data_IF_974890620126
#
_entry.id   IF_974890620126
#
_cell.length_a   1.000
_cell.length_b   1.000
_cell.length_c   1.000
_cell.angle_alpha   90.00
_cell.angle_beta   90.00
_cell.angle_gamma   90.00
#
_symmetry.space_group_name_H-M   'P 1'
#
loop_
_entity.id
_entity.type
_entity.pdbx_description
1 polymer ?
#
# COMPACT_ATOMS: atom_id res chain seq x y z
N UNK A 1 -41.35 24.36 -92.10
CA UNK A 1 -41.53 22.94 -91.30
C UNK A 1 -39.64 23.12 -90.60
N UNK A 2 -39.04 23.33 -89.55
CA UNK A 2 -38.12 23.51 -89.56
C UNK A 2 -38.05 23.76 -87.66
N UNK A 3 -38.29 22.64 -86.73
CA UNK A 3 -38.25 22.11 -85.94
C UNK A 3 -36.90 22.41 -84.94
N UNK A 4 -36.77 23.09 -84.47
CA UNK A 4 -35.46 23.41 -83.05
C UNK A 4 -35.12 22.39 -82.26
N UNK A 5 -34.12 21.13 -82.42
CA UNK A 5 -33.53 19.70 -81.61
C UNK A 5 -32.65 20.56 -80.90
N UNK A 6 -32.32 22.08 -80.40
CA UNK A 6 -31.18 21.70 -79.41
C UNK A 6 -31.21 22.10 -77.92
N UNK A 7 -32.75 22.58 -77.87
CA UNK A 7 -33.04 23.05 -76.00
C UNK A 7 -32.84 21.72 -75.21
N UNK A 8 -33.10 20.95 -75.23
CA UNK A 8 -33.71 19.63 -74.61
C UNK A 8 -32.19 18.93 -74.12
N UNK A 9 -30.79 19.33 -74.83
CA UNK A 9 -29.90 18.22 -74.94
C UNK A 9 -29.13 18.96 -73.74
N UNK A 10 -29.23 20.57 -73.66
CA UNK A 10 -28.32 21.66 -72.70
C UNK A 10 -29.14 21.05 -71.65
N UNK A 11 -30.51 20.93 -71.39
CA UNK A 11 -31.16 21.00 -70.12
C UNK A 11 -30.91 19.51 -68.82
N UNK A 12 -30.87 18.22 -70.16
CA UNK A 12 -30.29 16.90 -69.78
C UNK A 12 -28.87 16.62 -68.66
N UNK A 13 -28.19 17.43 -69.74
CA UNK A 13 -26.80 17.89 -69.52
C UNK A 13 -26.72 18.59 -67.79
N UNK A 14 -27.32 19.68 -67.46
CA UNK A 14 -27.32 20.07 -66.51
C UNK A 14 -28.21 19.72 -65.00
N UNK A 15 -29.22 19.02 -65.49
CA UNK A 15 -29.64 18.10 -64.57
C UNK A 15 -28.99 16.92 -64.08
N UNK A 16 -28.05 16.45 -64.71
CA UNK A 16 -26.99 15.15 -64.03
C UNK A 16 -25.90 15.94 -63.70
N UNK A 17 -25.18 16.90 -63.95
CA UNK A 17 -24.87 17.33 -63.35
C UNK A 17 -24.80 18.10 -61.71
N UNK A 18 -26.22 18.21 -61.47
CA UNK A 18 -26.88 19.05 -60.44
C UNK A 18 -27.41 17.53 -59.43
N UNK A 19 -27.82 16.10 -59.95
CA UNK A 19 -27.80 15.08 -59.56
C UNK A 19 -26.35 14.88 -59.21
N UNK A 20 -25.28 14.68 -59.81
CA UNK A 20 -23.98 14.25 -59.19
C UNK A 20 -23.43 15.05 -58.33
N UNK A 21 -23.47 16.35 -58.09
CA UNK A 21 -23.07 17.35 -57.06
C UNK A 21 -24.27 17.20 -56.05
N UNK A 22 -25.44 16.67 -56.03
CA UNK A 22 -26.20 16.18 -55.15
C UNK A 22 -25.70 15.03 -54.38
N UNK A 23 -25.63 13.86 -55.30
CA UNK A 23 -25.18 12.83 -54.56
C UNK A 23 -23.86 12.79 -53.89
N UNK A 24 -22.89 13.94 -54.61
CA UNK A 24 -21.79 13.67 -53.81
C UNK A 24 -21.67 14.64 -52.80
N UNK A 25 -22.38 15.52 -52.51
CA UNK A 25 -23.26 16.54 -51.18
C UNK A 25 -23.49 15.91 -50.07
N UNK A 26 -24.58 14.64 -50.57
CA UNK A 26 -24.78 13.55 -49.68
C UNK A 26 -24.19 12.92 -49.14
N UNK A 27 -23.55 12.41 -49.88
CA UNK A 27 -22.23 11.19 -49.28
C UNK A 27 -20.97 11.95 -48.54
N UNK A 28 -20.83 13.41 -48.85
CA UNK A 28 -20.09 13.99 -47.85
C UNK A 28 -20.47 14.14 -46.50
N UNK A 29 -21.83 14.34 -46.35
CA UNK A 29 -22.51 14.78 -45.55
C UNK A 29 -23.38 13.19 -44.34
N UNK A 30 -23.39 12.37 -45.07
CA UNK A 30 -23.33 11.13 -44.88
C UNK A 30 -22.18 10.77 -43.86
N UNK A 31 -20.82 10.84 -44.80
CA UNK A 31 -19.84 10.11 -43.92
C UNK A 31 -19.12 10.96 -42.43
N UNK A 32 -19.70 12.61 -42.69
CA UNK A 32 -19.36 13.32 -41.76
C UNK A 32 -19.91 12.43 -40.41
N UNK A 33 -21.19 12.42 -40.56
CA UNK A 33 -22.33 11.79 -39.28
C UNK A 33 -21.90 10.80 -39.21
N UNK A 34 -21.53 9.92 -40.19
CA UNK A 34 -20.61 8.44 -39.71
C UNK A 34 -19.57 8.54 -38.44
N UNK A 35 -18.45 9.30 -38.72
CA UNK A 35 -17.06 9.66 -38.39
C UNK A 35 -17.09 10.45 -36.88
N UNK A 36 -18.56 11.24 -36.63
CA UNK A 36 -18.88 11.74 -35.27
C UNK A 36 -19.61 10.60 -34.85
N UNK A 37 -20.56 9.66 -34.88
CA UNK A 37 -21.28 8.69 -33.88
C UNK A 37 -20.04 7.79 -33.68
N UNK A 38 -18.98 7.42 -34.81
CA UNK A 38 -18.00 6.38 -34.43
C UNK A 38 -17.01 6.80 -32.76
N UNK A 39 -16.95 8.57 -32.79
CA UNK A 39 -16.38 9.01 -31.79
C UNK A 39 -17.00 8.97 -30.71
N UNK A 40 -18.19 9.34 -30.99
CA UNK A 40 -18.91 8.88 -29.16
C UNK A 40 -19.52 7.65 -29.01
N UNK A 41 -19.24 6.96 -29.48
CA UNK A 41 -19.54 5.44 -29.71
C UNK A 41 -17.95 5.18 -28.95
N UNK A 42 -16.72 5.41 -29.08
CA UNK A 42 -15.87 5.28 -28.82
C UNK A 42 -14.98 5.65 -27.09
N UNK A 43 -16.20 7.38 -27.07
CA UNK A 43 -15.50 7.87 -25.78
C UNK A 43 -16.63 7.24 -24.98
N UNK A 44 -17.37 6.25 -25.05
CA UNK A 44 -18.54 5.74 -24.38
C UNK A 44 -17.78 4.44 -23.71
N UNK A 45 -17.28 3.81 -24.88
CA UNK A 45 -17.10 1.96 -24.73
C UNK A 45 -15.70 2.94 -23.77
N UNK A 46 -15.03 3.60 -23.77
CA UNK A 46 -13.86 4.02 -23.24
C UNK A 46 -14.34 4.21 -21.42
N UNK A 47 -15.30 5.20 -21.49
CA UNK A 47 -16.53 5.30 -20.15
C UNK A 47 -16.82 3.74 -19.27
N UNK A 48 -17.55 3.35 -20.61
CA UNK A 48 -18.10 1.52 -19.83
C UNK A 48 -16.87 1.04 -19.40
N UNK A 49 -15.71 0.82 -20.15
CA UNK A 49 -14.29 0.62 -19.55
C UNK A 49 -13.73 0.42 -17.80
N UNK A 50 -13.66 1.97 -18.38
CA UNK A 50 -13.27 3.01 -17.07
C UNK A 50 -14.36 2.37 -16.15
N UNK A 51 -15.48 2.53 -16.20
CA UNK A 51 -16.83 1.75 -15.00
C UNK A 51 -16.59 0.22 -14.63
N UNK A 52 -15.86 -0.67 -15.93
CA UNK A 52 -15.91 -1.70 -15.56
C UNK A 52 -14.71 -2.04 -14.96
N UNK A 53 -13.62 -1.49 -14.54
CA UNK A 53 -12.75 -1.55 -14.11
C UNK A 53 -12.70 -1.21 -13.17
N UNK A 54 -13.45 0.05 -12.32
CA UNK A 54 -13.81 0.09 -11.14
C UNK A 54 -15.30 -1.01 -10.55
N UNK A 55 -15.57 -1.61 -11.04
CA UNK A 55 -16.63 -2.94 -10.95
C UNK A 55 -15.62 -4.18 -10.79
N UNK A 56 -14.70 -4.36 -11.46
CA UNK A 56 -13.92 -5.56 -11.35
C UNK A 56 -12.90 -5.21 -10.03
N UNK A 57 -12.33 -4.20 -10.45
CA UNK A 57 -11.13 -4.15 -8.86
C UNK A 57 -12.25 -3.91 -8.04
N UNK A 58 -13.54 -3.39 -7.70
CA UNK A 58 -14.29 -3.07 -6.48
C UNK A 58 -14.49 -5.58 -6.02
N UNK A 59 -14.76 -6.14 -6.82
CA UNK A 59 -14.62 -7.58 -6.95
C UNK A 59 -13.52 -7.97 -6.54
N UNK A 60 -12.62 -7.34 -7.07
CA UNK A 60 -11.44 -8.39 -6.20
C UNK A 60 -11.06 -7.54 -4.69
N UNK A 61 -10.96 -6.35 -4.85
CA UNK A 61 -11.17 -6.14 -3.40
C UNK A 61 -11.78 -6.68 -2.43
N UNK A 62 -13.29 -6.86 -2.60
CA UNK A 62 -13.84 -7.90 -2.07
C UNK A 62 -13.68 -9.34 -1.50
N UNK A 63 -13.19 -10.09 -2.24
CA UNK A 63 -12.31 -11.33 -2.19
C UNK A 63 -11.13 -11.41 -1.07
N UNK A 64 -10.52 -10.06 -1.27
CA UNK A 64 -9.08 -9.59 -0.50
C UNK A 64 -9.80 -9.64 0.86
N UNK A 65 -11.20 -8.29 1.63
CA UNK A 65 -11.37 -7.89 2.87
C UNK A 65 -10.87 -9.40 3.84
N UNK A 66 -11.42 -10.55 3.45
CA UNK A 66 -11.03 -11.36 4.62
C UNK A 66 -9.28 -12.16 5.35
N UNK A 67 -8.91 -10.90 3.95
CA UNK A 67 -7.47 -11.59 4.26
C UNK A 67 -6.79 -9.93 4.46
N UNK A 68 -7.42 -9.03 4.15
CA UNK A 68 -6.78 -7.90 5.16
C UNK A 68 -7.40 -7.52 6.15
N UNK A 69 -8.28 -8.05 6.89
CA UNK A 69 -8.52 -8.25 8.37
C UNK A 69 -7.36 -8.77 9.19
N UNK A 70 -7.02 -9.86 8.49
CA UNK A 70 -6.15 -10.88 9.21
C UNK A 70 -4.50 -10.22 9.22
N UNK A 71 -4.41 -9.73 10.73
CA UNK A 71 -2.47 -9.28 10.46
C UNK A 71 -1.18 -9.81 9.31
N UNK A 72 -2.21 -11.34 10.04
CA UNK A 72 -0.82 -12.56 9.01
C UNK A 72 -0.76 -12.39 7.79
N UNK A 73 -2.12 -12.12 6.77
CA UNK A 73 -2.68 -12.16 5.84
C UNK A 73 -2.30 -11.23 4.91
N UNK A 74 -2.26 -9.90 5.94
CA UNK A 74 -2.96 -9.10 4.92
C UNK A 74 -2.06 -8.30 4.13
N UNK A 75 -0.18 -8.44 4.24
CA UNK A 75 0.91 -8.14 3.93
C UNK A 75 1.09 -8.86 2.48
N UNK A 76 1.03 -9.99 2.35
CA UNK A 76 0.77 -10.98 1.38
C UNK A 76 -0.35 -10.64 0.34
N UNK A 77 -1.92 -10.30 1.12
CA UNK A 77 -2.90 -9.94 0.04
C UNK A 77 -2.72 -8.77 -0.69
N UNK A 78 -2.16 -7.86 -0.03
CA UNK A 78 -1.81 -6.11 -0.55
C UNK A 78 -1.09 -6.27 -1.55
N UNK A 79 0.53 -7.06 -1.68
CA UNK A 79 1.19 -7.61 -2.76
C UNK A 79 0.59 -8.24 -3.96
N UNK A 80 -0.09 -9.51 -3.29
CA UNK A 80 -1.53 -9.48 -4.27
C UNK A 80 -1.95 -8.52 -5.15
N UNK A 81 -2.52 -8.25 -4.61
CA UNK A 81 -3.42 -6.95 -5.16
C UNK A 81 -2.51 -6.10 -5.67
N UNK A 82 -0.84 -5.75 -5.49
CA UNK A 82 -0.82 -5.18 -6.45
C UNK A 82 -0.17 -5.60 -7.97
N UNK A 83 -0.91 -6.72 -8.22
CA UNK A 83 -0.69 -7.53 -9.68
C UNK A 83 -2.02 -6.85 -10.34
N UNK A 84 -3.27 -6.51 -9.93
CA UNK A 84 -4.60 -6.88 -10.51
C UNK A 84 -5.31 -5.08 -9.86
N UNK A 85 -4.96 -4.85 -9.05
CA UNK A 85 -5.55 -3.66 -8.69
C UNK A 85 -4.40 -2.35 -8.46
N UNK A 86 -5.47 -1.23 -8.61
CA UNK A 86 -4.63 0.05 -9.09
C UNK A 86 -3.43 0.46 -7.11
N UNK A 87 -2.54 1.12 -7.86
CA UNK A 87 -0.61 1.09 -6.92
C UNK A 87 -1.44 1.90 -6.44
N UNK A 88 -1.96 3.15 -6.65
CA UNK A 88 -2.38 4.04 -5.85
C UNK A 88 -3.63 4.20 -4.69
N UNK A 89 -4.47 2.91 -4.90
CA UNK A 89 -5.11 2.70 -4.08
C UNK A 89 -4.31 1.59 -3.01
N UNK A 90 -3.73 0.29 -3.49
CA UNK A 90 -2.99 -0.34 -2.71
C UNK A 90 -1.78 0.65 -1.66
N UNK A 91 -1.54 1.54 -2.57
CA UNK A 91 -0.24 2.69 -1.31
C UNK A 91 -1.64 2.88 -0.06
N UNK A 92 -2.42 3.72 -0.51
CA UNK A 92 -3.31 4.28 0.79
C UNK A 92 -3.87 3.18 1.57
N UNK A 93 -4.20 1.98 1.02
CA UNK A 93 -4.04 0.57 2.01
C UNK A 93 -3.42 0.43 2.57
N UNK A 94 -1.90 0.10 2.47
CA UNK A 94 -0.71 -0.19 2.99
C UNK A 94 -0.52 0.96 3.62
N UNK A 95 -0.51 1.77 3.69
CA UNK A 95 -0.54 3.15 4.44
C UNK A 95 -0.90 2.96 5.60
N UNK A 96 -2.60 3.00 5.55
CA UNK A 96 -3.68 3.21 6.50
C UNK A 96 -3.75 1.57 7.00
N UNK A 97 -3.39 0.01 6.79
CA UNK A 97 -3.04 -1.07 7.80
C UNK A 97 -1.78 -0.90 7.77
N UNK A 98 -0.40 -0.38 7.93
CA UNK A 98 0.68 0.31 8.08
C UNK A 98 1.32 -1.14 7.72
N UNK A 99 1.14 -1.70 6.27
CA UNK A 99 2.12 -2.58 5.67
C UNK A 99 3.05 -2.06 4.70
N UNK A 100 4.31 -1.75 6.18
CA UNK A 100 5.67 -1.28 5.83
C UNK A 100 6.18 -2.06 4.16
N UNK A 101 5.96 -3.60 4.40
CA UNK A 101 6.56 -4.33 3.50
C UNK A 101 6.14 -3.97 1.92
N UNK A 102 5.02 -3.62 1.88
CA UNK A 102 4.21 -3.42 0.79
C UNK A 102 4.84 -2.22 0.66
N UNK A 103 4.51 -0.83 1.47
CA UNK A 103 4.91 0.36 0.83
C UNK A 103 6.16 0.37 -0.01
N UNK A 104 7.28 -0.51 0.96
CA UNK A 104 8.68 -0.67 0.27
C UNK A 104 8.68 -1.39 -1.05
N UNK A 105 8.06 -2.04 -1.13
CA UNK A 105 7.87 -2.73 -2.48
C UNK A 105 7.20 -2.10 -4.10
N UNK A 106 6.54 -0.88 -3.30
CA UNK A 106 6.05 0.19 -4.23
C UNK A 106 6.92 0.98 -4.10
N UNK A 107 7.82 1.42 -3.22
CA UNK A 107 8.95 2.40 -3.20
C UNK A 107 10.10 2.04 -4.61
N UNK A 108 10.12 0.34 -4.48
CA UNK A 108 11.34 -0.25 -4.92
C UNK A 108 10.52 0.16 -6.68
N UNK A 109 9.50 -0.61 -6.75
CA UNK A 109 8.70 -0.75 -8.19
C UNK A 109 8.12 -0.01 -8.50
N UNK A 110 7.74 1.19 -8.25
CA UNK A 110 6.50 1.88 -8.75
C UNK A 110 7.36 3.04 -9.74
N UNK A 111 6.51 3.56 -10.37
CA UNK A 111 7.13 5.13 -11.00
C UNK A 111 7.15 6.00 -10.01
N UNK A 112 7.81 7.34 -10.38
CA UNK A 112 8.54 8.60 -9.60
C UNK A 112 7.65 8.98 -8.91
N UNK A 113 6.23 8.94 -9.04
CA UNK A 113 4.80 9.58 -8.13
C UNK A 113 4.70 8.79 -7.63
N UNK A 114 4.35 7.02 -7.77
CA UNK A 114 4.10 6.22 -6.79
C UNK A 114 5.78 5.87 -5.51
N UNK A 115 6.52 6.12 -5.96
CA UNK A 115 7.58 5.82 -5.17
C UNK A 115 7.51 7.25 -4.40
N UNK A 116 7.44 8.32 -4.56
CA UNK A 116 7.22 9.45 -3.64
C UNK A 116 6.30 9.52 -2.80
N UNK A 117 5.14 8.84 -3.15
CA UNK A 117 3.63 8.73 -2.31
C UNK A 117 4.11 7.45 -1.42
N UNK A 118 5.05 6.32 -1.77
CA UNK A 118 5.26 5.21 -0.94
C UNK A 118 6.23 5.45 -0.15
N UNK A 119 7.33 6.46 0.06
CA UNK A 119 8.51 7.38 0.85
C UNK A 119 8.01 8.17 1.47
N UNK A 120 6.95 9.26 1.23
CA UNK A 120 6.05 9.71 2.45
C UNK A 120 5.58 8.78 2.84
N UNK A 121 4.62 7.97 2.98
CA UNK A 121 3.91 6.94 3.95
C UNK A 121 4.60 6.75 4.92
N UNK A 122 6.14 5.72 4.35
CA UNK A 122 6.87 4.92 4.81
C UNK A 122 7.44 6.15 6.06
N UNK A 123 7.64 7.14 5.83
CA UNK A 123 8.43 8.47 6.66
C UNK A 123 7.51 8.55 7.94
N UNK A 124 6.34 8.42 7.28
CA UNK A 124 4.97 9.06 8.48
C UNK A 124 4.81 8.14 9.69
N UNK A 125 4.67 6.61 8.79
CA UNK A 125 4.41 5.60 9.56
C UNK A 125 5.88 5.53 10.51
N UNK A 126 7.05 5.88 10.04
CA UNK A 126 8.31 6.13 10.72
C UNK A 126 8.23 7.16 11.83
N UNK A 127 7.71 8.25 11.64
CA UNK A 127 7.31 9.30 12.59
C UNK A 127 6.42 8.71 13.89
N UNK A 128 5.51 8.03 13.21
CA UNK A 128 4.49 7.88 14.17
C UNK A 128 4.79 6.68 15.05
N UNK A 129 5.71 5.64 14.82
CA UNK A 129 6.63 4.90 15.58
C UNK A 129 7.60 5.16 16.55
N UNK A 130 8.11 6.12 15.93
CA UNK A 130 9.06 6.69 16.35
C UNK A 130 8.65 7.41 18.00
N UNK A 131 7.48 8.25 17.90
CA UNK A 131 6.52 8.79 18.76
C UNK A 131 6.16 7.80 19.86
N UNK A 132 5.21 7.06 19.37
CA UNK A 132 4.98 6.00 20.00
C UNK A 132 5.76 4.67 21.46
N UNK A 133 7.50 5.04 20.56
CA UNK A 133 8.52 4.35 21.43
C UNK A 133 9.43 5.72 22.51
N UNK A 134 8.59 6.85 22.24
CA UNK A 134 9.31 7.80 22.71
C UNK A 134 8.17 7.63 24.18
N UNK A 135 6.89 7.72 23.82
CA UNK A 135 5.70 7.52 24.60
C UNK A 135 5.65 6.10 25.45
N UNK A 136 6.55 5.73 25.38
CA UNK A 136 6.11 4.00 26.38
C UNK A 136 7.54 4.42 27.67
N UNK A 137 8.06 5.50 27.64
CA UNK A 137 8.69 6.23 28.84
C UNK A 137 7.98 7.68 29.15
N UNK A 138 6.68 7.64 28.95
CA UNK A 138 6.08 9.21 29.62
C UNK A 138 6.17 8.70 30.55
N UNK A 139 6.42 10.27 31.71
CA UNK A 139 5.64 9.72 33.29
C UNK A 139 4.49 9.07 33.35
N UNK A 140 3.50 9.81 32.51
CA UNK A 140 2.28 9.37 32.73
C UNK A 140 1.80 7.95 32.26
N UNK A 141 1.21 7.08 33.20
CA UNK A 141 0.96 5.86 33.36
C UNK A 141 -0.28 5.53 31.94
N UNK A 142 -1.04 6.04 31.86
CA UNK A 142 -2.12 6.33 30.81
C UNK A 142 -1.10 6.08 29.21
N UNK A 143 -0.58 7.42 29.15
CA UNK A 143 0.71 7.74 28.47
C UNK A 143 1.37 6.30 27.57
N UNK A 144 1.78 5.60 28.19
CA UNK A 144 2.52 4.65 28.53
C UNK A 144 1.40 3.76 27.74
N UNK A 145 0.53 3.06 28.54
CA UNK A 145 0.24 1.96 28.49
C UNK A 145 -0.38 2.19 27.09
N UNK A 146 -1.12 3.10 26.31
CA UNK A 146 -1.79 3.36 25.62
C UNK A 146 -0.73 3.04 24.49
N UNK A 147 0.48 3.81 24.30
CA UNK A 147 1.39 3.55 23.25
C UNK A 147 2.11 1.77 23.55
N UNK A 148 2.10 1.72 24.63
CA UNK A 148 2.73 0.44 24.62
C UNK A 148 1.85 -0.99 23.52
N UNK A 149 0.14 -0.63 24.15
CA UNK A 149 -0.71 -1.33 23.40
C UNK A 149 -0.74 -1.16 21.55
N UNK A 150 -0.81 0.16 21.45
CA UNK A 150 -0.93 0.72 20.33
C UNK A 150 0.44 -0.15 19.31
N UNK A 151 1.78 -0.13 20.17
CA UNK A 151 2.92 -1.25 19.57
C UNK A 151 2.34 -2.67 19.15
N UNK A 152 2.10 -2.84 20.32
CA UNK A 152 1.85 -4.22 20.44
C UNK A 152 0.97 -4.91 19.44
N UNK A 153 -0.71 -4.03 19.07
CA UNK A 153 -1.30 -4.07 18.39
C UNK A 153 -1.44 -3.93 17.31
N UNK A 154 -0.62 -3.28 16.04
CA UNK A 154 -0.68 -1.98 14.95
C UNK A 154 0.95 -2.52 15.13
N UNK A 155 1.68 -2.74 15.54
CA UNK A 155 3.43 -2.76 14.70
C UNK A 155 3.84 -4.16 14.97
N UNK A 156 3.54 -5.24 16.06
CA UNK A 156 3.98 -6.10 16.17
C UNK A 156 4.55 -7.37 14.86
N UNK A 157 3.73 -6.77 13.69
CA UNK A 157 4.43 -7.49 12.45
C UNK A 157 5.51 -6.75 11.63
N UNK A 158 5.81 -5.92 12.05
CA UNK A 158 6.64 -4.77 11.53
C UNK A 158 8.40 -4.87 11.85
N UNK A 159 8.78 -5.34 10.73
CA UNK A 159 10.55 -5.73 10.76
C UNK A 159 11.17 -5.01 11.75
N UNK A 160 11.01 -3.47 11.65
CA UNK A 160 12.16 -2.80 11.96
C UNK A 160 11.54 -2.34 13.91
N UNK A 161 10.51 -2.99 14.40
CA UNK A 161 10.16 -2.76 15.26
C UNK A 161 11.10 -3.42 16.59
N UNK A 162 11.28 -4.50 16.50
CA UNK A 162 12.17 -4.91 17.26
C UNK A 162 13.80 -4.02 17.68
N UNK A 163 14.28 -3.94 16.64
CA UNK A 163 15.65 -3.46 16.48
C UNK A 163 15.54 -1.94 17.24
N UNK A 164 14.02 -1.35 16.77
CA UNK A 164 14.15 0.05 17.31
C UNK A 164 14.04 -0.04 18.76
N UNK A 165 12.79 -0.97 19.29
CA UNK A 165 12.43 -1.00 21.01
C UNK A 165 13.86 -1.45 21.18
N UNK A 166 14.66 -2.26 21.12
CA UNK A 166 16.09 -2.19 21.77
C UNK A 166 16.73 -1.04 21.86
N UNK A 167 17.84 -0.36 20.42
CA UNK A 167 17.55 0.95 20.68
C UNK A 167 17.21 1.88 21.23
N UNK A 168 15.87 2.15 21.53
CA UNK A 168 15.50 2.66 22.44
C UNK A 168 15.38 2.33 23.97
N UNK A 169 14.92 1.62 24.25
CA UNK A 169 15.36 1.33 25.60
C UNK A 169 16.61 1.01 26.02
N UNK A 170 18.31 0.72 25.50
CA UNK A 170 19.40 0.78 25.69
C UNK A 170 19.70 2.47 26.08
N UNK A 171 18.91 3.28 25.42
CA UNK A 171 19.17 4.66 25.94
C UNK A 171 18.59 4.89 27.46
N UNK A 172 17.66 4.15 27.94
CA UNK A 172 16.62 4.66 28.75
C UNK A 172 17.02 3.37 29.98
N UNK A 173 17.54 2.46 29.74
CA UNK A 173 17.99 1.03 31.09
C UNK A 173 17.49 1.78 32.08
N UNK A 174 17.74 2.80 32.54
CA UNK A 174 17.23 3.20 34.25
C UNK A 174 15.92 3.38 34.22
N UNK A 175 15.21 3.81 33.26
CA UNK A 175 13.61 3.70 33.67
C UNK A 175 12.92 2.19 33.92
N UNK A 176 12.70 1.83 35.00
CA UNK A 176 12.03 0.66 35.34
C UNK A 176 10.45 0.39 34.41
N UNK A 177 9.92 1.57 34.56
CA UNK A 177 8.73 1.35 34.15
C UNK A 177 8.64 1.14 32.71
N UNK A 178 9.49 2.09 31.87
CA UNK A 178 9.87 2.13 30.53
C UNK A 178 10.15 0.95 29.99
N UNK A 179 11.36 0.74 30.56
CA UNK A 179 12.33 -0.79 30.17
C UNK A 179 11.12 -2.10 30.48
N UNK A 180 10.11 -2.25 31.06
CA UNK A 180 8.78 -3.22 31.26
C UNK A 180 8.43 -2.92 29.91
N UNK A 181 7.76 -1.79 29.78
CA UNK A 181 6.80 -1.32 28.61
C UNK A 181 7.61 -2.12 27.30
N UNK A 182 9.00 -1.77 27.03
CA UNK A 182 9.78 -1.91 25.83
C UNK A 182 9.51 -3.43 25.92
N UNK A 183 9.80 -4.62 26.72
CA UNK A 183 9.87 -5.72 27.34
C UNK A 183 8.63 -6.30 26.59
N UNK A 184 7.79 -5.68 27.34
CA UNK A 184 5.82 -5.74 27.01
C UNK A 184 5.50 -6.06 25.62
N UNK A 185 6.61 -4.60 25.02
CA UNK A 185 6.47 -4.95 23.26
C UNK A 185 7.06 -6.13 22.62
N UNK A 186 8.15 -6.12 22.90
CA UNK A 186 8.92 -7.58 22.73
C UNK A 186 8.55 -8.62 22.60
N UNK A 187 7.97 -9.07 23.85
CA UNK A 187 7.42 -10.66 24.39
C UNK A 187 6.33 -10.63 23.35
N UNK A 188 5.38 -9.56 22.69
CA UNK A 188 4.62 -9.69 21.22
C UNK A 188 5.11 -9.82 19.77
N UNK A 189 6.24 -9.75 20.20
CA UNK A 189 6.78 -9.68 18.59
C UNK A 189 6.80 -11.38 18.17
N UNK A 190 6.88 -11.29 17.00
CA UNK A 190 6.96 -12.78 16.30
C UNK A 190 8.41 -13.10 16.43
N UNK A 191 8.26 -14.84 16.73
CA UNK A 191 9.23 -15.46 17.13
C UNK A 191 10.36 -15.29 15.93
N UNK A 192 10.33 -15.34 14.71
CA UNK A 192 11.01 -14.96 13.30
C UNK A 192 11.46 -13.84 14.11
N UNK A 193 11.18 -12.63 14.31
CA UNK A 193 11.52 -11.28 14.19
C UNK A 193 12.39 -11.14 15.47
N UNK A 194 11.97 -11.91 16.28
CA UNK A 194 13.03 -12.01 17.51
C UNK A 194 14.12 -12.74 17.71
N UNK A 195 14.27 -13.81 16.72
CA UNK A 195 15.33 -14.62 16.04
C UNK A 195 16.32 -14.11 14.87
N UNK A 196 15.45 -12.91 13.89
CA UNK A 196 16.28 -12.17 13.36
C UNK A 196 17.59 -11.15 14.10
N UNK A 197 17.01 -10.73 14.85
CA UNK A 197 17.80 -9.62 15.54
C UNK A 197 18.38 -10.22 17.19
N UNK A 198 18.44 -11.62 17.27
CA UNK A 198 18.93 -12.12 18.34
C UNK A 198 20.53 -11.45 18.70
N UNK A 199 21.35 -11.28 17.92
CA UNK A 199 22.38 -10.96 18.13
C UNK A 199 22.42 -9.40 19.30
N UNK A 200 22.02 -8.57 19.34
CA UNK A 200 21.18 -7.35 20.12
C UNK A 200 20.47 -7.73 20.86
N UNK A 201 19.34 -8.58 20.55
CA UNK A 201 18.72 -8.42 21.53
C UNK A 201 18.89 -9.25 22.73
N UNK A 202 19.66 -10.54 22.62
CA UNK A 202 20.15 -11.10 24.08
C UNK A 202 21.34 -9.94 24.97
N UNK A 203 22.17 -9.51 23.94
CA UNK A 203 22.74 -8.54 25.18
C UNK A 203 21.84 -7.62 26.05
N UNK A 204 20.84 -7.16 25.26
CA UNK A 204 19.99 -6.21 26.00
C UNK A 204 19.05 -6.91 26.97
N UNK A 205 18.12 -7.92 26.75
CA UNK A 205 17.90 -8.81 27.97
C UNK A 205 18.82 -8.75 29.03
N UNK A 206 19.68 -9.20 28.75
CA UNK A 206 20.70 -9.57 30.21
C UNK A 206 20.92 -8.51 30.72
N UNK A 207 20.86 -6.93 30.18
CA UNK A 207 21.32 -5.54 30.80
C UNK A 207 19.74 -5.23 31.43
N UNK A 208 18.47 -6.03 30.74
CA UNK A 208 17.25 -5.42 31.05
C UNK A 208 16.61 -6.66 32.25
N UNK A 209 17.42 -7.53 32.33
CA UNK A 209 16.98 -8.33 33.59
C UNK A 209 17.77 -7.93 34.67
N UNK A 210 18.25 -7.10 34.82
CA UNK A 210 19.22 -6.70 36.20
C UNK A 210 18.04 -5.59 36.98
N UNK A 211 16.88 -5.15 35.79
CA UNK A 211 16.06 -4.16 36.45
C UNK A 211 14.61 -4.32 37.67
N UNK A 212 14.81 -6.22 37.82
CA UNK A 212 14.16 -6.63 38.49
C UNK A 212 13.62 -7.83 38.02
N UNK A 213 12.87 -8.37 39.17
CA UNK A 213 12.39 -9.62 38.81
C UNK A 213 10.97 -9.68 37.78
N UNK A 214 10.26 -8.34 37.47
CA UNK A 214 9.18 -8.67 36.49
C UNK A 214 9.99 -8.53 35.33
N UNK A 215 10.93 -7.71 35.59
CA UNK A 215 11.84 -7.92 33.76
C UNK A 215 12.76 -8.40 33.60
N UNK A 216 13.42 -9.45 34.54
CA UNK A 216 14.17 -10.81 34.67
C UNK A 216 12.70 -11.92 33.99
N UNK A 217 11.65 -11.70 34.54
CA UNK A 217 11.05 -13.26 34.13
C UNK A 217 10.03 -12.65 32.15
N UNK A 218 9.91 -11.94 32.13
CA UNK A 218 9.35 -11.14 31.03
C UNK A 218 10.96 -11.59 29.75
N UNK A 219 12.18 -10.76 30.36
CA UNK A 219 13.50 -11.23 29.41
C UNK A 219 13.40 -13.33 28.84
N UNK A 220 13.24 -14.46 30.08
CA UNK A 220 13.11 -15.01 29.96
C UNK A 220 11.79 -15.82 28.99
N UNK A 221 10.69 -15.08 29.35
CA UNK A 221 9.46 -14.83 28.65
C UNK A 221 10.21 -14.86 26.74
N UNK A 222 10.79 -13.52 26.41
CA UNK A 222 11.01 -13.42 25.22
C UNK A 222 11.98 -14.29 24.52
N UNK A 223 13.39 -14.82 25.60
CA UNK A 223 13.85 -15.69 25.30
C UNK A 223 13.42 -16.94 25.04
N UNK A 224 12.34 -17.51 25.47
CA UNK A 224 11.93 -19.03 25.39
C UNK A 224 10.93 -18.91 24.02
N UNK A 225 10.45 -17.77 23.81
CA UNK A 225 9.45 -17.78 22.38
C UNK A 225 10.07 -17.81 21.23
N UNK A 226 11.35 -16.71 21.87
CA UNK A 226 12.51 -16.95 20.49
C UNK A 226 13.23 -17.91 20.25
N UNK A 227 13.03 -18.94 21.41
CA UNK A 227 13.89 -19.95 21.14
C UNK A 227 15.68 -19.43 20.71
N UNK A 228 15.81 -18.51 22.07
CA UNK A 228 17.02 -17.48 21.32
C UNK A 228 18.44 -18.79 22.27
N UNK A 229 19.51 -19.49 21.72
CA UNK A 229 20.29 -19.54 22.72
C UNK A 229 21.18 -18.60 22.99
N UNK A 230 20.91 -18.43 24.20
CA UNK A 230 21.81 -17.41 25.01
C UNK A 230 23.45 -17.78 25.17
N UNK A 231 23.73 -18.55 24.81
CA UNK A 231 25.25 -19.19 24.63
C UNK A 231 26.22 -18.39 23.40
N UNK A 232 25.06 -18.48 22.39
CA UNK A 232 25.43 -17.75 20.89
C UNK A 232 25.89 -16.37 21.00
N UNK A 233 25.26 -15.74 21.78
CA UNK A 233 26.33 -14.37 21.95
C UNK A 233 27.49 -14.46 22.46
N UNK A 234 28.03 -15.40 23.24
CA UNK A 234 29.55 -15.49 24.32
C UNK A 234 30.28 -15.66 23.51
N UNK A 235 30.23 -16.28 21.89
CA UNK A 235 31.55 -16.27 21.35
C UNK A 235 31.72 -15.74 19.97
N UNK A 236 31.32 -14.59 19.88
CA UNK A 236 31.88 -13.34 19.34
C UNK A 236 32.65 -12.01 19.58
N UNK A 237 33.38 -12.40 20.71
CA UNK A 237 34.42 -11.63 21.35
C UNK A 237 35.88 -12.07 21.56
#
# INVERSE_FOLDING_TARGET
MSAQPDTISADRARLERERLEFERNKSSRLTAIVSTVAIVVSVLQVGVAYLQSKLATAQTIEKFIPYLQKQETRDAALLTMLAFADKDLVTHLAESLRATAVLETVQASGNQEQRDKATAALSDLERSRQALLTQIYAQEKTARVKATTELVRQWNNDPKLVPQVIDHAEKQLADHNGTINALVVLREASPEALRANAADLLPFLAKAANNGAQSSGLAAEIVAKGRLDPTSASLEK
#
